data_IF_654005443475
#
_entry.id   IF_654005443475
#
_cell.length_a   1.000
_cell.length_b   1.000
_cell.length_c   1.000
_cell.angle_alpha   90.00
_cell.angle_beta   90.00
_cell.angle_gamma   90.00
#
_symmetry.space_group_name_H-M   'P 1'
#
loop_
_entity.id
_entity.type
_entity.pdbx_description
1 polymer ?
#
# COMPACT_ATOMS: atom_id res chain seq x y z
N UNK A 1 -53.38 30.06 40.87
CA UNK A 1 -51.85 30.78 40.92
C UNK A 1 -50.63 30.35 41.67
N UNK A 2 -50.08 28.81 40.99
CA UNK A 2 -48.80 28.88 40.66
C UNK A 2 -48.64 27.49 39.91
N UNK A 3 -47.45 27.93 39.20
CA UNK A 3 -46.55 27.27 37.88
C UNK A 3 -45.66 26.65 38.75
N UNK A 4 -45.50 25.46 38.38
CA UNK A 4 -44.18 24.35 38.49
C UNK A 4 -44.08 23.72 37.65
N UNK A 5 -43.16 24.06 36.87
CA UNK A 5 -43.06 23.74 35.33
C UNK A 5 -42.11 22.50 35.89
N UNK A 6 -42.49 20.93 36.07
CA UNK A 6 -41.52 20.04 35.92
C UNK A 6 -40.41 19.65 34.54
N UNK A 7 -39.69 20.23 34.69
CA UNK A 7 -38.59 19.94 33.51
C UNK A 7 -37.57 18.59 34.04
N UNK A 8 -38.57 17.82 33.62
CA UNK A 8 -37.99 16.14 33.23
C UNK A 8 -36.63 16.51 32.33
N UNK A 9 -35.38 16.44 33.15
CA UNK A 9 -33.92 16.65 32.93
C UNK A 9 -34.04 15.45 32.07
N UNK A 10 -33.85 15.45 30.92
CA UNK A 10 -33.72 13.66 30.22
C UNK A 10 -32.01 13.14 30.50
N UNK A 11 -32.27 12.34 31.62
CA UNK A 11 -30.92 11.76 31.99
C UNK A 11 -29.46 11.65 31.14
N UNK A 12 -28.76 11.71 31.56
CA UNK A 12 -27.08 11.56 31.00
C UNK A 12 -26.90 10.01 30.66
N UNK A 13 -27.84 9.73 30.45
CA UNK A 13 -27.33 8.20 29.69
C UNK A 13 -26.20 8.61 28.82
N UNK A 14 -25.18 8.48 29.78
CA UNK A 14 -23.25 8.61 28.69
C UNK A 14 -23.66 8.30 27.54
N UNK A 15 -22.90 9.22 26.52
CA UNK A 15 -22.22 8.82 25.50
C UNK A 15 -21.05 7.95 25.67
N UNK A 16 -21.54 6.81 25.69
CA UNK A 16 -20.44 5.80 25.84
C UNK A 16 -20.23 4.91 25.07
N UNK A 17 -20.86 4.83 23.81
CA UNK A 17 -20.80 3.90 22.92
C UNK A 17 -19.72 4.70 21.85
N UNK A 18 -18.84 5.39 21.67
CA UNK A 18 -18.13 6.17 20.99
C UNK A 18 -16.80 5.48 21.33
N UNK A 19 -16.42 4.91 22.09
CA UNK A 19 -14.99 4.68 22.22
C UNK A 19 -14.15 3.44 22.37
N UNK A 20 -15.59 2.17 21.64
CA UNK A 20 -14.60 1.28 21.65
C UNK A 20 -15.01 1.06 19.94
N UNK A 21 -13.61 1.30 18.93
CA UNK A 21 -13.64 1.23 17.70
C UNK A 21 -12.22 1.89 17.03
N UNK A 22 -11.54 2.04 17.57
CA UNK A 22 -10.12 1.60 16.96
C UNK A 22 -9.68 0.30 16.83
N UNK A 23 -10.41 0.07 15.57
CA UNK A 23 -9.83 -1.13 14.81
C UNK A 23 -7.64 -1.27 15.01
N UNK A 24 -7.52 -1.82 15.76
CA UNK A 24 -6.13 -2.04 15.95
C UNK A 24 -6.02 -2.76 14.46
N UNK A 25 -4.76 -1.84 13.66
CA UNK A 25 -4.65 -2.43 12.57
C UNK A 25 -4.32 -4.07 12.51
N UNK A 26 -5.18 -4.78 11.34
CA UNK A 26 -5.13 -6.30 11.69
C UNK A 26 -3.50 -6.50 11.53
N UNK A 27 -2.69 -7.40 12.59
CA UNK A 27 -1.24 -7.73 12.35
C UNK A 27 -1.28 -8.74 11.18
N UNK A 28 -0.20 -8.14 10.42
CA UNK A 28 0.34 -8.83 8.89
C UNK A 28 0.18 -10.33 8.98
N UNK A 29 -0.32 -11.10 8.45
CA UNK A 29 -0.04 -12.61 8.46
C UNK A 29 1.13 -12.87 8.29
N UNK A 30 1.93 -13.59 8.95
CA UNK A 30 3.14 -14.03 8.95
C UNK A 30 3.13 -14.85 7.78
N UNK A 31 4.67 -15.09 7.49
CA UNK A 31 4.86 -16.09 5.71
C UNK A 31 4.78 -14.90 4.59
N UNK A 32 4.45 -14.10 4.85
CA UNK A 32 3.63 -13.29 3.08
C UNK A 32 5.29 -13.19 2.58
N UNK A 33 4.61 -13.87 1.22
CA UNK A 33 5.93 -13.63 0.11
C UNK A 33 5.31 -12.84 -1.26
N UNK A 34 6.18 -12.44 -2.38
CA UNK A 34 5.64 -11.59 -2.87
C UNK A 34 6.29 -12.14 -4.57
N UNK A 35 5.59 -11.94 -5.64
CA UNK A 35 5.87 -12.44 -6.45
C UNK A 35 6.00 -11.45 -7.74
N UNK A 36 6.97 -11.81 -8.65
CA UNK A 36 6.75 -10.56 -9.67
C UNK A 36 5.56 -10.59 -11.04
N UNK A 37 5.04 -9.31 -11.04
CA UNK A 37 4.03 -9.05 -12.07
C UNK A 37 4.29 -8.77 -13.39
N UNK A 38 5.33 -7.76 -13.24
CA UNK A 38 5.88 -7.74 -14.61
C UNK A 38 6.22 -6.14 -14.83
N UNK A 39 7.07 -5.68 -16.03
CA UNK A 39 7.12 -4.04 -16.58
C UNK A 39 6.02 -3.63 -17.06
N UNK A 40 5.90 -2.44 -16.78
CA UNK A 40 4.83 -1.34 -16.91
C UNK A 40 5.31 -0.04 -17.29
N UNK A 41 4.69 0.83 -18.00
CA UNK A 41 5.03 2.15 -18.41
C UNK A 41 4.41 2.93 -17.06
N UNK A 42 4.87 3.85 -16.77
CA UNK A 42 4.80 5.40 -16.14
C UNK A 42 4.89 6.81 -16.85
N UNK A 43 3.43 7.35 -16.08
CA UNK A 43 3.74 8.98 -16.51
C UNK A 43 3.76 9.81 -15.55
N UNK A 44 3.91 10.99 -15.61
CA UNK A 44 4.58 12.41 -14.76
C UNK A 44 3.02 12.35 -14.15
N UNK A 45 1.42 12.43 -14.52
CA UNK A 45 0.18 12.83 -14.55
C UNK A 45 -1.20 12.18 -15.45
N UNK A 46 -1.66 11.30 -14.81
CA UNK A 46 -1.57 10.99 -13.36
C UNK A 46 -0.23 9.97 -13.34
N UNK A 47 -0.13 9.33 -12.30
CA UNK A 47 1.03 8.45 -12.08
C UNK A 47 0.17 7.09 -12.11
N UNK A 48 0.70 5.86 -12.58
CA UNK A 48 0.43 4.61 -12.76
C UNK A 48 0.34 4.04 -11.31
N UNK A 49 1.06 4.44 -10.67
CA UNK A 49 1.42 4.31 -9.28
C UNK A 49 1.32 5.50 -8.28
N UNK A 50 0.36 6.17 -7.60
CA UNK A 50 0.65 7.61 -6.72
C UNK A 50 1.76 7.42 -5.59
N UNK A 51 1.62 6.95 -5.55
CA UNK A 51 2.49 6.62 -3.63
C UNK A 51 3.76 6.75 -3.51
N UNK A 52 4.44 7.60 -3.42
CA UNK A 52 6.08 7.03 -3.06
C UNK A 52 6.04 6.66 -1.94
N UNK A 53 6.44 5.10 -1.46
CA UNK A 53 6.50 5.16 -0.01
C UNK A 53 7.59 5.51 0.20
N UNK A 54 9.19 5.21 -0.21
CA UNK A 54 10.42 5.53 -0.34
C UNK A 54 11.35 5.86 -1.43
N UNK A 55 12.42 6.44 -0.84
CA UNK A 55 13.13 6.27 -2.19
C UNK A 55 14.85 5.66 -1.53
N UNK A 56 14.64 4.55 -2.23
CA UNK A 56 16.35 3.94 -2.08
C UNK A 56 17.24 4.08 -2.94
N UNK A 57 16.94 5.44 -3.71
CA UNK A 57 18.35 4.94 -4.84
C UNK A 57 19.93 5.18 -4.10
N UNK A 58 19.87 6.50 -3.14
CA UNK A 58 21.19 6.11 -2.50
C UNK A 58 21.97 4.88 -1.83
N UNK A 59 21.24 3.66 -1.56
CA UNK A 59 21.67 2.15 -1.39
C UNK A 59 21.56 1.14 -1.94
N UNK A 60 21.27 1.57 -3.39
CA UNK A 60 21.00 -0.05 -4.06
C UNK A 60 22.96 -0.03 -4.30
N UNK A 61 22.55 -1.11 -4.01
CA UNK A 61 23.42 -2.77 -4.30
C UNK A 61 23.91 -3.35 -5.53
N UNK A 62 24.14 -2.42 -6.81
CA UNK A 62 24.23 -3.11 -8.10
C UNK A 62 24.52 -4.90 -8.43
N UNK A 63 25.03 -4.99 -6.89
CA UNK A 63 25.51 -6.27 -7.34
C UNK A 63 24.56 -7.50 -7.18
N UNK A 64 23.54 -6.92 -6.35
CA UNK A 64 22.59 -7.53 -5.70
C UNK A 64 21.21 -6.88 -5.72
N UNK A 65 20.16 -6.62 -6.66
CA UNK A 65 18.83 -6.11 -6.79
C UNK A 65 18.19 -6.44 -5.87
N UNK A 66 17.99 -8.10 -5.42
CA UNK A 66 17.39 -8.60 -4.76
C UNK A 66 17.05 -7.63 -3.27
N UNK A 67 18.04 -7.24 -2.48
CA UNK A 67 18.13 -6.11 -1.40
C UNK A 67 17.09 -4.94 -1.88
N UNK A 68 17.53 -4.27 -2.74
CA UNK A 68 16.25 -3.20 -2.94
C UNK A 68 14.81 -3.51 -3.48
N UNK A 69 14.21 -5.09 -3.76
CA UNK A 69 13.21 -5.02 -3.71
C UNK A 69 12.79 -5.49 -2.63
N UNK A 70 13.67 -6.38 -1.60
CA UNK A 70 13.02 -6.30 -0.21
C UNK A 70 12.78 -5.54 0.85
N UNK A 71 13.93 -4.32 0.44
CA UNK A 71 13.63 -3.54 0.97
C UNK A 71 12.32 -2.26 0.66
N UNK A 72 11.72 -2.71 -0.54
CA UNK A 72 10.62 -1.90 -1.03
C UNK A 72 9.49 -3.06 -0.83
N UNK A 73 9.48 -4.21 -0.07
CA UNK A 73 8.62 -5.06 -0.32
C UNK A 73 8.00 -4.45 1.34
N UNK A 74 9.26 -4.58 2.11
CA UNK A 74 9.13 -4.37 4.17
C UNK A 74 8.29 -2.64 3.74
N UNK A 75 8.78 -2.02 3.27
CA UNK A 75 8.34 -0.70 3.30
C UNK A 75 6.62 -0.94 2.56
N UNK A 76 6.51 -1.35 1.64
CA UNK A 76 4.98 -1.87 1.13
C UNK A 76 4.29 -2.50 1.89
N UNK A 77 4.69 -3.31 2.53
CA UNK A 77 3.89 -4.44 3.47
C UNK A 77 3.57 -3.09 5.00
N UNK A 78 4.46 -2.49 5.31
CA UNK A 78 4.47 -1.48 6.69
C UNK A 78 3.21 -0.89 6.40
N UNK A 79 3.10 -0.24 5.00
CA UNK A 79 1.76 0.29 4.81
C UNK A 79 0.75 -0.42 3.93
N UNK A 80 0.88 -1.77 3.95
CA UNK A 80 -0.48 -2.76 3.65
C UNK A 80 -0.74 -2.36 2.24
N UNK A 81 0.67 -2.39 1.27
CA UNK A 81 0.14 -2.36 -0.09
C UNK A 81 -0.49 -3.96 -0.58
N UNK A 82 -0.89 -4.02 -1.63
CA UNK A 82 -1.41 -5.33 -2.17
C UNK A 82 -0.14 -5.21 -3.11
N UNK A 83 0.40 -4.17 -3.57
CA UNK A 83 1.59 -4.22 -4.94
C UNK A 83 2.38 -3.22 -4.54
N UNK A 84 3.80 -3.37 -5.09
CA UNK A 84 4.54 -2.34 -5.09
C UNK A 84 5.18 -2.55 -6.44
N UNK A 85 5.63 -1.45 -6.72
CA UNK A 85 6.33 -0.81 -7.99
C UNK A 85 8.35 -0.51 -7.78
N UNK A 86 9.04 -1.04 -8.60
CA UNK A 86 10.31 -0.16 -8.45
C UNK A 86 10.19 0.37 -9.62
N UNK A 87 10.79 1.96 -9.65
CA UNK A 87 10.93 2.69 -10.54
C UNK A 87 12.37 3.02 -10.26
N UNK A 88 12.99 3.95 -11.50
CA UNK A 88 13.95 4.37 -11.50
C UNK A 88 15.11 3.54 -10.75
N UNK A 89 15.53 2.59 -10.74
CA UNK A 89 16.51 1.10 -10.01
C UNK A 89 16.00 1.42 -8.38
N UNK A 90 15.02 2.01 -7.81
CA UNK A 90 15.60 2.12 -6.30
C UNK A 90 13.86 2.98 -6.14
N UNK A 91 13.21 3.98 -6.31
CA UNK A 91 11.99 4.48 -6.17
C UNK A 91 10.61 3.47 -5.73
N UNK A 92 10.52 3.33 -4.48
CA UNK A 92 9.71 2.10 -4.48
C UNK A 92 8.08 3.23 -4.36
N UNK A 93 7.31 2.46 -5.22
CA UNK A 93 6.02 3.08 -5.14
C UNK A 93 4.72 2.05 -4.98
N UNK A 94 3.87 2.69 -5.22
CA UNK A 94 2.66 2.14 -4.34
C UNK A 94 1.58 2.55 -4.92
N UNK A 95 0.05 1.89 -4.11
CA UNK A 95 -1.09 3.05 -3.78
C UNK A 95 -2.35 2.34 -3.37
N UNK A 96 -3.44 2.87 -2.94
CA UNK A 96 -4.99 2.01 -2.07
C UNK A 96 -5.02 1.12 -3.24
N UNK A 97 -6.07 0.31 -3.49
CA UNK A 97 -6.12 -0.70 -4.53
C UNK A 97 -6.96 0.16 -5.54
N UNK A 98 -8.29 1.28 -4.73
CA UNK A 98 -8.97 1.86 -5.86
C UNK A 98 -7.93 3.34 -6.94
N UNK A 99 -6.87 3.51 -6.58
CA UNK A 99 -5.86 4.85 -7.10
C UNK A 99 -4.51 3.57 -7.64
N UNK A 100 -5.05 2.29 -7.52
CA UNK A 100 -3.76 1.91 -8.12
C UNK A 100 -3.85 0.88 -9.85
N UNK A 101 -3.02 1.82 -10.54
CA UNK A 101 -3.52 1.46 -11.91
C UNK A 101 -1.86 1.06 -13.08
N UNK A 102 -1.73 0.06 -12.30
CA UNK A 102 -0.21 -0.10 -12.68
C UNK A 102 0.01 -0.45 -14.01
N UNK A 103 -0.95 -1.31 -15.03
CA UNK A 103 -1.43 -1.49 -16.21
C UNK A 103 -1.95 -0.45 -17.34
N UNK A 104 -2.11 0.55 -16.93
CA UNK A 104 -2.85 1.71 -17.72
C UNK A 104 -2.25 2.26 -18.61
N UNK A 105 -0.55 2.19 -19.20
CA UNK A 105 -0.28 2.40 -19.86
C UNK A 105 0.58 1.52 -20.33
N UNK A 106 0.20 0.46 -19.88
CA UNK A 106 0.78 -0.94 -21.12
C UNK A 106 1.81 -1.97 -20.44
N UNK A 107 2.01 -2.63 -20.93
CA UNK A 107 3.47 -3.18 -20.63
C UNK A 107 4.54 -2.86 -21.50
N UNK A 108 5.82 -2.97 -21.09
CA UNK A 108 7.21 -2.73 -21.90
C UNK A 108 8.32 -3.14 -21.19
N UNK A 109 8.78 -4.65 -21.71
CA UNK A 109 9.59 -5.68 -20.61
C UNK A 109 11.29 -4.82 -20.87
N UNK A 110 11.56 -3.89 -21.96
CA UNK A 110 12.50 -3.94 -22.07
C UNK A 110 12.57 -2.36 -21.16
N UNK A 111 11.61 -1.82 -20.59
CA UNK A 111 11.95 -0.79 -19.65
C UNK A 111 12.22 -1.17 -18.30
N UNK A 112 12.21 -2.60 -17.80
CA UNK A 112 13.19 -2.70 -16.60
C UNK A 112 14.55 -3.63 -16.92
N UNK A 113 15.44 -3.29 -15.72
CA UNK A 113 16.39 -3.89 -15.86
C UNK A 113 16.13 -5.26 -15.14
N UNK A 114 16.64 -6.50 -15.68
CA UNK A 114 16.92 -7.70 -15.37
C UNK A 114 15.73 -8.17 -15.06
N UNK A 115 14.39 -7.62 -15.52
CA UNK A 115 13.55 -7.77 -14.69
C UNK A 115 13.16 -8.04 -13.73
N UNK A 116 13.77 -6.87 -12.90
CA UNK A 116 14.10 -7.24 -11.16
C UNK A 116 13.02 -5.42 -10.56
N UNK A 117 13.99 -4.44 -11.65
CA UNK A 117 13.56 -3.01 -11.23
C UNK A 117 13.30 -2.31 -12.66
N UNK A 118 12.14 -1.14 -11.89
CA UNK A 118 11.71 -0.42 -13.33
C UNK A 118 13.16 0.84 -13.69
N UNK A 119 13.36 0.77 -14.67
CA UNK A 119 14.09 2.10 -15.64
C UNK A 119 13.71 3.30 -14.79
N UNK A 120 13.67 4.48 -15.60
CA UNK A 120 13.28 5.75 -15.50
C UNK A 120 11.54 5.42 -16.26
N UNK A 121 10.76 6.01 -15.62
CA UNK A 121 8.98 6.02 -15.89
C UNK A 121 8.88 4.31 -16.20
N UNK A 122 9.28 3.50 -15.92
CA UNK A 122 8.88 2.02 -16.05
C UNK A 122 8.46 1.66 -14.01
N UNK A 123 7.47 1.35 -14.03
CA UNK A 123 7.53 0.01 -12.69
C UNK A 123 7.57 -1.62 -13.20
N UNK A 124 8.54 -1.98 -12.20
CA UNK A 124 8.76 -3.24 -12.37
C UNK A 124 7.80 -3.60 -10.91
N UNK A 125 6.39 -4.31 -11.47
CA UNK A 125 5.43 -4.55 -10.27
C UNK A 125 5.30 -6.17 -9.80
N UNK A 126 5.58 -5.79 -8.45
CA UNK A 126 4.93 -7.13 -7.57
C UNK A 126 4.03 -6.93 -6.98
N UNK A 127 3.60 -8.26 -6.46
CA UNK A 127 2.37 -8.31 -6.04
C UNK A 127 2.64 -9.33 -4.47
N UNK A 128 2.04 -9.57 -3.33
CA UNK A 128 2.22 -10.12 -2.37
C UNK A 128 1.16 -11.50 -2.43
N UNK A 129 1.56 -12.24 -2.10
CA UNK A 129 0.90 -13.46 -1.50
C UNK A 129 0.27 -13.81 -0.51
N UNK A 130 -0.74 -13.12 -0.07
CA UNK A 130 -1.46 -13.08 1.22
C UNK A 130 -1.85 -14.70 1.44
N UNK A 131 -1.77 -15.65 1.93
CA UNK A 131 -2.35 -16.87 2.37
C UNK A 131 -3.58 -16.56 3.09
N UNK A 132 -4.57 -16.80 2.38
CA UNK A 132 -5.90 -16.17 2.93
C UNK A 132 -6.53 -16.82 4.08
N UNK A 133 -6.31 -16.75 5.26
CA UNK A 133 -6.77 -16.56 6.23
C UNK A 133 -8.52 -16.34 6.22
N UNK A 134 -8.91 -17.10 6.58
CA UNK A 134 -10.86 -16.88 6.90
C UNK A 134 -10.99 -15.46 6.31
N UNK A 135 -11.20 -15.06 5.35
CA UNK A 135 -12.12 -13.90 5.20
C UNK A 135 -13.53 -14.99 4.91
N UNK A 136 -14.71 -14.60 5.65
CA UNK A 136 -15.77 -15.24 6.62
C UNK A 136 -16.35 -15.56 5.15
N UNK A 137 -17.16 -16.66 5.24
CA UNK A 137 -18.36 -17.06 4.56
C UNK A 137 -19.70 -16.54 4.34
#
# INVERSE_FOLDING_TARGET
MKTFLFVFLASLISCQAFLFGRDEPEPLPEGITFSPVGCFRDRFHPRAMPELLKNFRGTIDWSDLSKTVQKCADEAMNKRKEYFGIQYYGECWGGDKGNLSYKQYGSNPAGCYKNTVGKAWHNFVYRFNIPEGDSEK
#
